data_IF_908340895608
#
_entry.id   IF_908340895608
#
_cell.length_a   1.000
_cell.length_b   1.000
_cell.length_c   1.000
_cell.angle_alpha   90.00
_cell.angle_beta   90.00
_cell.angle_gamma   90.00
#
_symmetry.space_group_name_H-M   'P 1'
#
loop_
_entity.id
_entity.type
_entity.pdbx_description
1 polymer ?
#
# COMPACT_ATOMS: atom_id res chain seq x y z
N UNK A 1 -7.59 16.09 -10.07
CA UNK A 1 -7.50 15.73 -8.54
C UNK A 1 -7.32 13.93 -8.59
N UNK A 2 -6.07 13.57 -8.79
CA UNK A 2 -5.83 12.11 -8.54
C UNK A 2 -6.05 11.47 -7.59
N UNK A 3 -6.59 10.55 -7.71
CA UNK A 3 -7.18 9.79 -7.00
C UNK A 3 -6.66 8.35 -6.33
N UNK A 4 -5.39 8.79 -5.62
CA UNK A 4 -4.62 7.76 -4.91
C UNK A 4 -4.84 6.74 -4.13
N UNK A 5 -5.04 5.75 -4.61
CA UNK A 5 -5.80 4.04 -3.63
C UNK A 5 -4.69 4.43 -2.49
N UNK A 6 -3.56 3.92 -2.49
CA UNK A 6 -2.05 3.72 -1.61
C UNK A 6 -1.29 4.20 -1.56
N UNK A 7 -0.78 5.15 -2.35
CA UNK A 7 0.31 6.26 -2.31
C UNK A 7 0.12 7.78 -1.68
N UNK A 8 0.93 7.49 -0.07
CA UNK A 8 1.15 8.64 1.04
C UNK A 8 -0.04 8.49 1.48
N UNK A 9 -0.84 6.90 2.34
CA UNK A 9 -1.73 6.63 2.75
C UNK A 9 -1.58 5.38 3.95
N UNK A 10 0.24 5.43 3.92
CA UNK A 10 0.99 4.69 5.01
C UNK A 10 0.04 4.81 6.46
N UNK A 11 -0.61 3.42 6.78
CA UNK A 11 -1.16 3.53 8.28
C UNK A 11 -2.43 3.26 7.85
N UNK A 12 -3.05 4.28 6.75
CA UNK A 12 -4.93 4.16 6.20
C UNK A 12 -5.48 2.53 5.91
N UNK A 13 -6.37 2.49 5.93
CA UNK A 13 -7.11 1.50 5.59
C UNK A 13 -7.72 1.70 4.31
N UNK A 14 -7.27 0.21 3.82
CA UNK A 14 -7.10 0.10 2.33
C UNK A 14 -8.84 0.43 2.31
N UNK A 15 -8.85 0.87 0.93
CA UNK A 15 -10.06 1.39 0.23
C UNK A 15 -11.21 0.16 -0.22
N UNK A 16 -10.54 -0.81 -0.38
CA UNK A 16 -10.57 -1.94 -1.07
C UNK A 16 -10.95 -3.40 -0.20
N UNK A 17 -10.31 -3.64 0.74
CA UNK A 17 -10.35 -4.27 1.47
C UNK A 17 -10.25 -4.00 3.29
N UNK A 18 -9.92 -3.06 3.43
CA UNK A 18 -10.07 -2.25 5.07
C UNK A 18 -9.10 -2.74 5.65
N UNK A 19 -7.90 -3.33 4.57
CA UNK A 19 -6.76 -3.91 5.85
C UNK A 19 -5.48 -2.90 5.51
N UNK A 20 -4.39 -2.47 6.50
CA UNK A 20 -3.77 -1.64 6.73
C UNK A 20 -3.01 -1.17 5.55
N UNK A 21 -2.36 -0.42 4.86
CA UNK A 21 -2.12 0.10 4.04
C UNK A 21 -0.67 0.20 4.51
N UNK A 22 1.20 -0.45 4.28
CA UNK A 22 1.75 -0.50 4.44
C UNK A 22 2.68 -0.25 3.62
N UNK A 23 4.05 0.87 4.31
CA UNK A 23 5.21 0.73 3.09
C UNK A 23 6.31 0.18 3.42
N UNK A 24 6.78 -0.36 2.18
CA UNK A 24 8.09 -1.14 1.70
C UNK A 24 9.34 -0.16 1.59
N UNK A 25 10.13 -1.14 1.33
CA UNK A 25 11.47 -0.82 0.27
C UNK A 25 11.37 -1.94 -0.24
N UNK A 26 11.79 -1.70 -1.77
CA UNK A 26 12.13 -2.34 -2.81
C UNK A 26 13.36 -1.07 -3.71
N UNK A 27 14.85 -1.86 -3.76
CA UNK A 27 15.60 -1.61 -4.56
C UNK A 27 15.51 -0.01 -4.42
N UNK A 28 15.85 0.70 -3.09
CA UNK A 28 15.69 2.15 -2.26
C UNK A 28 14.57 2.85 -3.01
N UNK A 29 13.30 2.61 -3.60
CA UNK A 29 12.23 3.11 -3.62
C UNK A 29 11.44 2.94 -2.54
N UNK A 30 10.52 3.53 -1.58
CA UNK A 30 9.62 3.47 -1.13
C UNK A 30 8.29 2.96 -1.45
N UNK A 31 7.55 2.21 -1.98
CA UNK A 31 6.45 1.81 -2.38
C UNK A 31 4.80 1.36 -1.21
N UNK A 32 4.25 1.64 -1.18
CA UNK A 32 3.10 1.87 -0.40
C UNK A 32 2.02 0.89 -0.94
N UNK A 33 1.70 -0.23 -0.25
CA UNK A 33 0.76 -1.60 -0.71
C UNK A 33 0.45 -1.95 0.38
N UNK A 34 -0.97 -2.71 -0.03
CA UNK A 34 -1.63 -3.46 0.71
C UNK A 34 -1.53 -5.13 0.97
N UNK A 35 -1.03 -5.67 1.75
CA UNK A 35 -0.47 -7.03 1.47
C UNK A 35 -1.74 -7.96 1.39
N UNK A 36 -2.87 -7.41 1.75
CA UNK A 36 -4.09 -8.20 1.44
C UNK A 36 -4.97 -7.96 -0.12
N UNK A 37 -4.89 -6.74 -0.56
CA UNK A 37 -5.02 -7.08 -1.74
C UNK A 37 -3.84 -6.82 -3.03
N UNK A 38 -3.23 -7.17 -2.50
CA UNK A 38 -2.01 -6.99 -3.67
C UNK A 38 -0.76 -8.13 -2.42
N UNK A 39 -0.86 -9.25 -2.56
CA UNK A 39 -0.15 -10.32 -1.59
C UNK A 39 1.23 -10.32 -2.62
N UNK A 40 2.11 -10.50 -1.50
CA UNK A 40 3.56 -10.55 -1.85
C UNK A 40 4.18 -11.87 -1.59
N UNK A 41 4.34 -12.37 -3.27
CA UNK A 41 5.34 -13.57 -3.67
C UNK A 41 6.64 -13.28 -3.22
N UNK A 42 7.03 -14.54 -1.95
CA UNK A 42 8.63 -14.95 -1.71
C UNK A 42 8.82 -15.80 -2.37
#
# INVERSE_FOLDING_TARGET
KEKLNVFGKQGQSCPNCGGKIQKIRVGQRGTHICNHCQKLYV
#
